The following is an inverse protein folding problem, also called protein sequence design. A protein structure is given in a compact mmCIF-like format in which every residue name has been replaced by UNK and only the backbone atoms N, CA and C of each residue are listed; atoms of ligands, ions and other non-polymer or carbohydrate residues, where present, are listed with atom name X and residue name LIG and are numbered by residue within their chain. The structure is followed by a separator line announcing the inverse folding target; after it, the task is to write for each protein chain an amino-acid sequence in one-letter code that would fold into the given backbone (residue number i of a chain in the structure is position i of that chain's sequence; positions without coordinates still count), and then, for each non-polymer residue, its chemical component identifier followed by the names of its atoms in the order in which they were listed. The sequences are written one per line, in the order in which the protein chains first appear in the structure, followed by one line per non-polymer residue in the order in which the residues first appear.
data_IF_584406545583
#
_entry.id   IF_584406545583
#
_cell.length_a   1.000
_cell.length_b   1.000
_cell.length_c   1.000
_cell.angle_alpha   90.00
_cell.angle_beta   90.00
_cell.angle_gamma   90.00
#
_symmetry.space_group_name_H-M   'P 1'
#
loop_
_entity.id
_entity.type
_entity.pdbx_description
1 polymer ?
#
# COMPACT_ATOMS: atom_id res chain seq x y z
N UNK A 1 2.93 -22.12 -14.67
CA UNK A 1 3.74 -21.58 -14.50
C UNK A 1 2.73 -19.70 -14.07
N UNK A 2 3.07 -18.92 -12.87
CA UNK A 2 2.48 -18.07 -12.75
C UNK A 2 3.17 -17.32 -12.75
N UNK A 3 2.69 -15.96 -13.54
CA UNK A 3 3.08 -14.66 -13.84
C UNK A 3 3.05 -13.75 -13.13
N UNK A 4 3.92 -13.43 -12.00
CA UNK A 4 3.66 -12.47 -10.99
C UNK A 4 3.78 -11.32 -11.44
N UNK A 5 2.52 -10.05 -10.82
CA UNK A 5 2.67 -8.86 -11.36
C UNK A 5 3.90 -8.76 -10.64
N UNK A 6 4.13 -7.25 -11.09
CA UNK A 6 5.59 -6.36 -10.42
C UNK A 6 4.35 -5.22 -10.60
N UNK A 7 5.23 -4.80 -9.18
CA UNK A 7 4.99 -3.82 -8.33
C UNK A 7 5.72 -2.06 -8.30
N UNK A 8 4.71 -1.05 -8.54
CA UNK A 8 5.54 0.29 -8.55
C UNK A 8 4.95 0.60 -7.79
N UNK A 9 6.04 2.17 -6.69
CA UNK A 9 5.48 2.93 -5.68
C UNK A 9 5.29 4.23 -6.66
N UNK A 10 4.40 4.70 -5.95
CA UNK A 10 4.22 6.09 -6.16
C UNK A 10 5.24 7.00 -5.42
N UNK A 11 5.38 8.07 -5.40
CA UNK A 11 6.15 9.38 -5.07
C UNK A 11 5.69 8.76 -3.96
N UNK A 12 4.50 9.35 -3.44
CA UNK A 12 3.53 9.25 -2.08
C UNK A 12 4.03 7.83 -0.82
N UNK A 13 3.58 6.71 -1.90
CA UNK A 13 3.61 5.56 -1.31
C UNK A 13 4.95 5.58 -0.78
N UNK A 14 6.27 6.11 -1.36
CA UNK A 14 7.99 5.74 -1.06
C UNK A 14 7.99 6.54 0.20
N UNK A 15 7.32 7.75 0.41
CA UNK A 15 7.54 8.76 1.33
C UNK A 15 7.07 8.21 2.47
N UNK A 16 5.54 7.61 2.43
CA UNK A 16 4.68 6.88 3.57
C UNK A 16 5.87 5.96 4.07
N UNK A 17 6.48 5.05 3.06
CA UNK A 17 7.21 4.06 4.44
C UNK A 17 8.31 4.02 4.37
N UNK A 18 9.32 5.39 4.16
CA UNK A 18 10.76 5.91 4.71
C UNK A 18 9.89 6.61 5.85
N UNK A 19 8.89 7.38 5.88
CA UNK A 19 8.70 8.05 7.12
C UNK A 19 8.32 6.96 8.46
N UNK A 20 7.51 6.05 8.06
CA UNK A 20 6.89 4.85 8.82
C UNK A 20 8.41 4.33 9.53
N UNK A 21 9.37 3.61 8.91
CA UNK A 21 10.04 3.50 9.27
C UNK A 21 11.00 4.18 9.84
N UNK A 22 11.25 5.23 9.58
CA UNK A 22 12.13 6.37 10.34
C UNK A 22 11.39 6.73 12.11
N UNK A 23 9.99 6.24 11.79
CA UNK A 23 9.48 6.77 12.75
C UNK A 23 9.69 5.88 13.88
N UNK A 24 9.41 4.59 13.42
CA UNK A 24 9.70 3.15 14.46
C UNK A 24 11.30 3.40 14.65
N UNK A 25 12.24 3.26 13.74
CA UNK A 25 13.24 3.02 14.17
C UNK A 25 14.32 4.23 15.08
N UNK A 26 13.88 5.43 14.99
CA UNK A 26 14.67 6.65 15.51
C UNK A 26 13.44 7.37 16.61
N UNK A 27 12.33 7.30 16.54
CA UNK A 27 11.02 7.98 17.59
C UNK A 27 11.04 7.28 18.90
N UNK A 28 10.92 5.86 18.34
CA UNK A 28 10.41 4.59 18.83
C UNK A 28 11.88 3.95 19.37
N UNK A 29 12.80 4.62 19.16
CA UNK A 29 14.04 3.74 19.15
C UNK A 29 14.02 1.87 19.06
N UNK A 30 13.57 1.88 18.13
CA UNK A 30 13.28 0.42 17.74
C UNK A 30 13.70 0.00 16.59
N UNK A 31 15.20 -0.26 15.96
CA UNK A 31 15.44 -0.27 14.70
C UNK A 31 14.92 -1.44 14.31
N UNK A 32 15.29 -2.99 15.59
CA UNK A 32 14.33 -3.98 15.13
C UNK A 32 12.90 -4.24 14.97
N UNK A 33 11.85 -3.49 15.38
CA UNK A 33 11.02 -3.22 15.19
C UNK A 33 10.81 -2.56 13.67
N UNK A 34 11.38 -1.92 13.08
CA UNK A 34 11.24 -1.41 11.94
C UNK A 34 11.55 -2.56 10.82
N UNK A 35 13.00 -2.96 10.87
CA UNK A 35 13.06 -4.29 10.08
C UNK A 35 11.90 -4.91 10.14
N UNK A 36 11.96 -5.53 10.94
CA UNK A 36 10.20 -6.74 11.15
C UNK A 36 9.17 -6.23 10.39
N UNK A 37 8.59 -4.72 10.65
CA UNK A 37 7.76 -4.17 10.06
C UNK A 37 7.98 -4.06 8.35
N UNK A 38 9.48 -4.21 8.02
CA UNK A 38 9.59 -3.93 6.63
C UNK A 38 9.10 -5.64 5.87
N UNK A 39 9.70 -6.19 6.51
CA UNK A 39 9.18 -7.79 6.41
C UNK A 39 8.01 -8.19 6.17
N UNK A 40 7.02 -7.62 7.11
CA UNK A 40 5.74 -7.44 7.01
C UNK A 40 5.20 -7.15 6.09
N UNK A 41 5.32 -6.01 5.69
CA UNK A 41 4.80 -5.37 4.66
C UNK A 41 5.34 -5.70 2.90
N UNK A 42 6.93 -6.45 2.83
CA UNK A 42 7.37 -7.17 1.65
C UNK A 42 6.28 -8.73 1.59
N UNK A 43 6.40 -8.78 3.09
CA UNK A 43 5.40 -10.52 2.86
C UNK A 43 3.97 -10.26 1.98
N UNK A 44 3.39 -9.13 2.70
CA UNK A 44 1.96 -8.52 2.35
C UNK A 44 2.02 -8.21 0.78
N UNK A 45 3.04 -7.08 0.48
CA UNK A 45 3.40 -6.85 -1.49
C UNK A 45 3.31 -8.13 -2.07
N UNK A 46 4.31 -9.17 -1.60
CA UNK A 46 4.65 -10.18 -2.94
C UNK A 46 3.04 -11.18 -2.92
N UNK A 47 2.23 -11.59 -1.54
CA UNK A 47 0.92 -11.93 -1.73
C UNK A 47 -0.09 -10.92 -2.64
N UNK A 48 -0.11 -9.75 -3.07
CA UNK A 48 -0.69 -9.22 -3.78
C UNK A 48 0.04 -9.47 -5.06
N UNK A 49 1.08 -8.99 -5.02
CA UNK A 49 1.72 -9.42 -6.22
C UNK A 49 1.51 -10.89 -7.33
N UNK A 50 1.08 -11.76 -6.31
CA UNK A 50 0.61 -13.19 -6.89
C UNK A 50 -0.83 -13.14 -6.75
N UNK A 51 -1.73 -12.78 -5.84
CA UNK A 51 -3.39 -12.99 -6.01
C UNK A 51 -3.65 -11.21 -6.00
N UNK A 52 -3.33 -10.42 -7.32
CA UNK A 52 -4.12 -9.12 -6.62
C UNK A 52 -5.23 -8.98 -6.44
N UNK A 53 -6.32 -9.75 -6.67
CA UNK A 53 -7.21 -9.05 -5.68
C UNK A 53 -7.70 -9.69 -4.47
N UNK A 54 -6.38 -10.49 -3.83
CA UNK A 54 -6.50 -10.52 -1.94
C UNK A 54 -7.06 -9.37 -1.23
N UNK A 55 -6.81 -8.22 -1.61
CA UNK A 55 -7.04 -7.22 -0.77
C UNK A 55 -9.04 -6.94 -1.55
N UNK A 56 -8.69 -6.08 -0.19
CA UNK A 56 -10.34 -5.52 -0.17
C UNK A 56 -10.66 -4.65 -1.48
N UNK A 57 -12.17 -4.32 -1.93
CA UNK A 57 -12.12 -3.29 -2.74
C UNK A 57 -12.16 -2.12 -1.77
N UNK A 58 -11.29 -0.97 -2.15
CA UNK A 58 -12.12 0.48 -1.45
C UNK A 58 -13.46 0.93 -2.27
N UNK A 59 -14.48 0.67 -1.65
CA UNK A 59 -15.97 1.55 -1.88
C UNK A 59 -15.79 3.04 -2.05
N UNK A 60 -15.85 3.82 -3.55
CA UNK A 60 -15.94 5.06 -3.14
C UNK A 60 -16.82 5.93 -4.60
N UNK A 61 -17.37 6.69 -3.94
CA UNK A 61 -18.12 7.22 -5.32
C UNK A 61 -17.83 8.12 -5.97
N UNK A 62 -15.96 8.67 -5.40
CA UNK A 62 -15.84 9.48 -6.16
C UNK A 62 -14.57 8.91 -7.39
N UNK A 63 -14.04 7.64 -7.58
CA UNK A 63 -13.30 6.83 -8.38
C UNK A 63 -14.13 5.49 -8.71
N UNK A 64 -15.44 5.71 -9.15
CA UNK A 64 -16.19 4.57 -9.52
C UNK A 64 -15.52 3.57 -10.51
N UNK A 65 -14.30 4.23 -11.55
CA UNK A 65 -13.81 3.42 -12.35
C UNK A 65 -12.62 3.07 -12.49
N UNK A 66 -11.98 3.35 -10.65
CA UNK A 66 -10.78 2.38 -10.03
C UNK A 66 -11.31 1.34 -9.20
N UNK A 67 -10.41 0.41 -9.82
CA UNK A 67 -10.53 -0.79 -8.65
C UNK A 67 -9.31 -0.62 -7.27
N UNK A 68 -9.79 0.52 -6.57
CA UNK A 68 -8.79 0.22 -5.41
C UNK A 68 -9.04 -0.71 -4.52
N UNK A 69 -7.91 -1.51 -3.92
CA UNK A 69 -7.74 -2.62 -3.22
C UNK A 69 -6.88 -2.07 -2.05
N UNK A 70 -7.00 -2.78 -0.76
CA UNK A 70 -6.53 -2.51 0.39
C UNK A 70 -6.01 -3.78 1.05
N UNK A 71 -4.99 -3.80 2.19
CA UNK A 71 -4.53 -4.57 2.93
C UNK A 71 -3.74 -3.99 3.63
N UNK A 72 -4.32 -5.12 5.19
CA UNK A 72 -3.76 -4.89 6.31
C UNK A 72 -1.72 -4.71 6.41
N UNK A 73 -1.29 -3.98 7.01
CA UNK A 73 0.21 -4.24 7.23
C UNK A 73 0.49 -4.10 8.74
N UNK A 74 0.19 -4.75 10.07
CA UNK A 74 0.68 -4.59 11.06
C UNK A 74 -0.89 -3.19 11.65
N UNK A 75 -0.49 -2.42 11.74
CA UNK A 75 -1.74 -1.23 11.93
C UNK A 75 -1.91 -0.27 11.35
N UNK A 76 -1.34 0.06 9.80
CA UNK A 76 -0.67 0.33 8.43
C UNK A 76 -2.20 -0.05 7.65
N UNK A 77 -2.22 0.49 6.61
CA UNK A 77 -3.27 0.04 5.61
C UNK A 77 -2.64 0.73 4.23
N UNK A 78 -2.53 -0.79 3.63
CA UNK A 78 -1.44 -0.81 1.89
C UNK A 78 -2.82 -0.27 1.25
N UNK A 79 -2.60 0.71 0.46
CA UNK A 79 -3.76 1.37 -0.56
C UNK A 79 -3.14 0.84 -1.92
N UNK A 80 -3.51 0.06 -2.85
CA UNK A 80 -3.30 -0.38 -4.36
C UNK A 80 -4.06 -0.80 -5.46
N UNK A 81 -3.78 -0.25 -6.15
CA UNK A 81 -4.90 -0.35 -7.74
C UNK A 81 -3.71 -1.30 -8.97
N UNK A 82 -4.87 -2.96 -8.91
CA UNK A 82 -3.98 -3.70 -9.93
C UNK A 82 -4.54 -3.26 -11.34
N UNK A 83 -3.69 -3.43 -11.70
CA UNK A 83 -3.71 -2.91 -13.45
C UNK A 83 -3.13 -4.46 -14.04
N UNK A 84 -4.19 -5.00 -14.57
CA UNK A 84 -4.85 -6.70 -14.63
C UNK A 84 -3.89 -7.01 -16.45
N UNK A 85 -4.21 -5.45 -17.12
CA UNK A 85 -3.73 -5.66 -18.13
C UNK A 85 -1.83 -5.58 -18.48
N UNK A 86 -1.70 -4.67 -17.53
CA UNK A 86 -0.40 -4.12 -17.39
C UNK A 86 0.75 -5.00 -16.59
N UNK A 87 -0.31 -6.11 -15.66
CA UNK A 87 0.38 -7.07 -14.62
C UNK A 87 1.19 -6.03 -14.00
N UNK A 88 0.56 -5.18 -12.95
CA UNK A 88 1.34 -4.21 -12.14
C UNK A 88 0.74 -3.92 -11.22
N UNK A 89 1.44 -3.78 -9.88
CA UNK A 89 0.60 -3.65 -8.37
C UNK A 89 0.69 -1.69 -8.61
N UNK A 90 0.19 -0.69 -8.60
CA UNK A 90 0.57 0.35 -8.01
C UNK A 90 0.50 0.77 -6.51
N UNK A 91 1.38 0.60 -5.59
CA UNK A 91 1.23 0.90 -4.45
C UNK A 91 1.03 2.60 -4.40
N UNK A 92 0.24 3.07 -3.99
CA UNK A 92 -0.88 4.16 -3.78
C UNK A 92 -0.51 4.75 -2.61
N UNK A 93 -0.71 4.44 -1.25
CA UNK A 93 -0.27 4.74 -0.07
C UNK A 93 0.12 4.09 0.70
N UNK A 94 0.54 4.43 2.06
CA UNK A 94 0.50 3.07 2.94
C UNK A 94 0.35 4.21 4.28
N UNK A 95 -0.83 4.51 4.42
CA UNK A 95 -1.17 5.17 5.53
C UNK A 95 -2.09 4.37 7.23
N UNK A 96 -1.57 5.05 8.46
CA UNK A 96 -1.89 4.65 9.74
C UNK A 96 -3.70 4.15 9.37
N UNK A 97 -4.17 3.39 10.16
CA UNK A 97 -5.62 3.00 9.53
C UNK A 97 -6.41 3.96 9.98
N UNK A 98 -6.40 4.85 10.78
CA UNK A 98 -7.04 5.79 11.22
C UNK A 98 -7.16 7.34 10.26
N UNK A 99 -6.33 7.17 9.52
CA UNK A 99 -6.14 8.24 8.62
C UNK A 99 -7.69 8.53 7.71
N UNK A 100 -8.03 9.38 7.21
CA UNK A 100 -8.37 9.83 6.61
C UNK A 100 -9.25 9.46 5.24
N UNK A 101 -9.74 9.03 5.18
CA UNK A 101 -10.30 8.21 3.40
C UNK A 101 -10.69 9.60 2.52
N UNK A 102 -10.70 10.53 2.67
CA UNK A 102 -11.19 11.38 1.42
C UNK A 102 -9.78 12.27 1.48
N UNK A 103 -8.94 12.31 2.42
CA UNK A 103 -7.40 12.76 1.97
C UNK A 103 -7.32 11.65 1.03
N UNK A 104 -6.71 10.65 1.13
CA UNK A 104 -6.63 9.64 0.22
C UNK A 104 -7.31 9.69 -1.44
N UNK A 105 -8.47 10.11 -1.37
CA UNK A 105 -9.47 10.20 -2.47
C UNK A 105 -8.48 11.64 -3.12
N UNK A 106 -8.63 12.00 -2.73
CA UNK A 106 -7.83 13.51 -3.22
C UNK A 106 -7.25 13.55 -4.04
N UNK A 107 -5.77 12.74 -3.37
CA UNK A 107 -4.55 12.49 -3.75
C UNK A 107 -4.43 11.70 -5.10
N UNK A 108 -5.21 10.40 -4.85
CA UNK A 108 -5.40 9.73 -5.86
C UNK A 108 -6.77 10.03 -7.45
N UNK A 109 -7.02 11.34 -6.81
CA UNK A 109 -7.55 11.43 -8.55
C UNK A 109 -6.42 12.17 -9.32
N UNK A 110 -5.36 13.00 -8.48
CA UNK A 110 -3.99 13.21 -9.44
C UNK A 110 -3.54 11.93 -10.13
N UNK A 111 -3.77 11.03 -9.54
CA UNK A 111 -2.95 10.23 -9.95
C UNK A 111 -3.38 9.73 -11.35
#
# INVERSE_FOLDING_TARGET
MTSKYQYHFTKKAEADLDEILSYISIELSNPEAAASFLKDFLAVLTSICSVPKIGSIVKNEFLPNKEIRKSLVGNYVLYYLPDIKEKRIYVLRLLYGRRNLDELVREINHF
#
